data_IF_226753447592
#
_entry.id   IF_226753447592
#
_cell.length_a   1.000
_cell.length_b   1.000
_cell.length_c   1.000
_cell.angle_alpha   90.00
_cell.angle_beta   90.00
_cell.angle_gamma   90.00
#
_symmetry.space_group_name_H-M   'P 1'
#
loop_
_entity.id
_entity.type
_entity.pdbx_description
1 polymer ?
#
# COMPACT_ATOMS: atom_id res chain seq x y z
N UNK A 1 -38.04 4.01 -4.30
CA UNK A 1 -37.77 4.36 -5.72
C UNK A 1 -36.42 4.83 -5.18
N UNK A 2 -35.37 4.24 -5.37
CA UNK A 2 -33.75 4.46 -4.75
C UNK A 2 -33.52 5.36 -5.76
N UNK A 3 -32.40 6.63 -5.88
CA UNK A 3 -31.91 7.11 -6.77
C UNK A 3 -30.90 6.18 -7.65
N UNK A 4 -30.92 6.63 -8.92
CA UNK A 4 -30.36 6.18 -9.66
C UNK A 4 -28.73 6.67 -9.85
N UNK A 5 -27.81 5.78 -9.17
CA UNK A 5 -26.60 5.80 -9.30
C UNK A 5 -26.00 7.32 -10.33
N UNK A 6 -25.13 8.28 -9.58
CA UNK A 6 -24.51 9.18 -10.72
C UNK A 6 -23.35 8.47 -11.59
N UNK A 7 -23.92 8.99 -12.65
CA UNK A 7 -22.67 7.69 -14.09
C UNK A 7 -21.95 9.24 -14.11
N UNK A 8 -20.55 8.88 -13.79
CA UNK A 8 -19.36 9.66 -13.94
C UNK A 8 -19.39 10.37 -15.12
N UNK A 9 -19.24 11.41 -15.31
CA UNK A 9 -19.10 11.84 -16.89
C UNK A 9 -18.00 10.66 -17.91
N UNK A 10 -18.23 10.83 -18.55
CA UNK A 10 -17.49 9.51 -19.72
C UNK A 10 -15.67 10.35 -19.81
N UNK A 11 -15.43 11.52 -19.43
CA UNK A 11 -14.33 12.53 -19.75
C UNK A 11 -13.33 11.67 -18.65
N UNK A 12 -13.94 11.13 -17.08
CA UNK A 12 -13.19 10.02 -16.18
C UNK A 12 -12.83 9.03 -16.89
N UNK A 13 -13.30 8.47 -17.81
CA UNK A 13 -12.94 7.04 -18.15
C UNK A 13 -11.90 6.96 -19.02
N UNK A 14 -11.18 8.35 -19.55
CA UNK A 14 -10.28 8.20 -20.34
C UNK A 14 -9.10 8.72 -19.98
N UNK A 15 -8.84 8.64 -18.65
CA UNK A 15 -7.21 8.92 -18.07
C UNK A 15 -6.06 8.40 -18.71
N UNK A 16 -5.77 8.94 -19.67
CA UNK A 16 -4.06 8.00 -19.73
C UNK A 16 -3.60 7.40 -18.87
N UNK A 17 -3.50 5.59 -19.17
CA UNK A 17 -2.57 5.25 -18.09
C UNK A 17 -1.27 5.15 -18.18
N UNK A 18 -0.41 5.56 -16.93
CA UNK A 18 0.78 6.09 -17.44
C UNK A 18 1.85 5.08 -17.25
N UNK A 19 3.00 5.14 -17.71
CA UNK A 19 3.64 4.50 -17.63
C UNK A 19 4.67 4.13 -16.35
N UNK A 20 4.23 2.94 -15.25
CA UNK A 20 4.58 3.26 -14.06
C UNK A 20 6.30 2.84 -13.91
N UNK A 21 7.07 3.78 -13.16
CA UNK A 21 8.39 3.42 -12.86
C UNK A 21 8.43 2.59 -11.73
N UNK A 22 9.90 2.67 -10.67
CA UNK A 22 10.06 1.61 -9.65
C UNK A 22 10.02 2.87 -8.99
N UNK A 23 9.24 2.84 -7.41
CA UNK A 23 9.53 3.36 -6.68
C UNK A 23 10.36 3.03 -5.40
N UNK A 24 11.91 3.86 -5.59
CA UNK A 24 12.58 3.09 -4.28
C UNK A 24 13.42 4.42 -4.20
N UNK A 25 13.56 4.55 -2.37
CA UNK A 25 14.01 5.40 -1.66
C UNK A 25 13.22 7.18 -1.63
N UNK A 26 12.04 6.86 -2.41
CA UNK A 26 10.88 8.18 -1.74
C UNK A 26 11.00 8.96 -3.48
N UNK A 27 11.89 7.91 -4.49
CA UNK A 27 12.09 8.51 -5.81
C UNK A 27 11.46 7.08 -7.19
N UNK A 28 10.40 8.11 -7.73
CA UNK A 28 10.24 7.06 -9.13
C UNK A 28 11.32 7.14 -9.99
N UNK A 29 11.79 6.07 -10.21
CA UNK A 29 13.32 5.94 -11.39
C UNK A 29 13.06 4.64 -12.32
N UNK A 30 13.73 4.64 -13.32
CA UNK A 30 13.26 3.44 -14.60
C UNK A 30 14.46 2.58 -13.64
N UNK A 31 13.77 1.13 -14.34
CA UNK A 31 14.65 0.02 -14.21
C UNK A 31 16.21 0.50 -14.29
N UNK A 32 16.76 -0.21 -13.97
CA UNK A 32 18.42 -0.07 -14.27
C UNK A 32 18.72 -0.70 -15.69
N UNK A 33 18.32 -2.01 -16.03
CA UNK A 33 18.71 -2.29 -17.23
C UNK A 33 17.52 -1.88 -18.66
N UNK A 34 16.88 -0.39 -18.17
CA UNK A 34 15.68 0.03 -18.57
C UNK A 34 14.98 -0.83 -19.60
N UNK A 35 14.52 -1.95 -18.56
CA UNK A 35 14.18 -3.11 -19.15
C UNK A 35 12.34 -2.54 -18.75
N UNK A 36 11.12 -2.96 -19.41
CA UNK A 36 9.92 -2.84 -19.29
C UNK A 36 9.09 -3.83 -19.48
N UNK A 37 7.90 -4.08 -18.93
CA UNK A 37 6.44 -4.88 -19.51
C UNK A 37 5.20 -4.21 -19.86
N UNK A 38 5.18 -4.49 -21.03
CA UNK A 38 3.38 -4.05 -21.90
C UNK A 38 2.43 -4.07 -20.46
N UNK A 39 1.66 -3.51 -20.24
CA UNK A 39 0.31 -3.59 -19.55
C UNK A 39 -0.87 -3.35 -20.61
N UNK A 40 -1.78 -4.77 -20.68
CA UNK A 40 -2.46 -4.75 -20.92
C UNK A 40 -3.99 -4.44 -20.92
N UNK A 41 -5.13 -3.65 -21.33
CA UNK A 41 -6.79 -3.37 -20.51
C UNK A 41 -7.32 -4.89 -20.98
N UNK A 42 -7.58 -5.61 -20.39
CA UNK A 42 -7.86 -6.99 -20.42
C UNK A 42 -9.20 -7.19 -21.25
N UNK A 43 -10.64 -5.95 -21.51
CA UNK A 43 -11.30 -5.52 -22.04
C UNK A 43 -11.47 -5.51 -23.77
N UNK A 44 -10.13 -4.75 -24.10
CA UNK A 44 -9.89 -4.06 -25.38
C UNK A 44 -8.67 -5.35 -26.12
N UNK A 45 -7.70 -5.79 -25.20
CA UNK A 45 -6.47 -6.48 -25.57
C UNK A 45 -5.45 -5.88 -25.86
N UNK A 46 -5.80 -4.31 -25.59
CA UNK A 46 -4.73 -3.29 -26.48
C UNK A 46 -3.87 -2.29 -25.14
N UNK A 47 -2.67 -2.70 -25.81
CA UNK A 47 -1.46 -2.15 -24.52
C UNK A 47 -1.83 -0.88 -23.99
N UNK A 48 -1.92 -0.32 -23.18
CA UNK A 48 -2.38 1.33 -22.32
C UNK A 48 -1.35 1.84 -21.97
N UNK A 49 -0.03 0.76 -21.54
CA UNK A 49 0.83 1.56 -20.89
C UNK A 49 2.36 0.69 -20.65
N UNK A 50 3.17 0.55 -19.93
CA UNK A 50 4.59 0.11 -19.24
C UNK A 50 4.71 0.25 -18.25
N UNK A 51 5.37 -1.07 -17.81
CA UNK A 51 5.71 -1.02 -16.09
C UNK A 51 7.11 -1.12 -16.35
N UNK A 52 7.66 -0.87 -15.19
CA UNK A 52 9.22 -0.61 -15.11
C UNK A 52 9.40 -2.30 -14.72
N UNK A 53 10.79 -2.83 -15.38
CA UNK A 53 11.03 -4.29 -15.18
C UNK A 53 11.78 -4.42 -13.97
N UNK A 54 12.13 -4.27 -12.79
CA UNK A 54 13.40 -4.67 -11.66
C UNK A 54 13.99 -5.89 -12.12
N UNK A 55 15.80 -6.07 -12.38
CA UNK A 55 16.67 -6.99 -12.02
C UNK A 55 16.99 -6.49 -10.53
N UNK A 56 18.16 -7.77 -10.52
CA UNK A 56 18.65 -7.73 -9.40
C UNK A 56 19.16 -6.48 -8.57
N UNK A 57 19.82 -5.66 -9.78
CA UNK A 57 20.35 -4.62 -9.04
C UNK A 57 19.46 -3.26 -8.79
N UNK A 58 18.27 -3.56 -9.05
CA UNK A 58 17.56 -2.68 -8.53
C UNK A 58 17.07 -3.30 -7.14
N UNK A 59 16.91 -4.47 -7.03
CA UNK A 59 16.09 -5.07 -5.69
C UNK A 59 17.16 -4.59 -4.83
N UNK A 60 18.51 -4.65 -5.18
CA UNK A 60 20.23 -4.35 -4.07
C UNK A 60 19.85 -3.18 -3.68
N UNK A 61 19.10 -2.25 -4.37
CA UNK A 61 18.81 -0.70 -3.80
C UNK A 61 17.92 -0.54 -3.21
N UNK A 62 16.75 -1.68 -3.77
CA UNK A 62 15.77 -1.27 -3.21
C UNK A 62 15.48 -1.91 -1.25
N UNK A 63 16.27 -3.46 -1.22
CA UNK A 63 16.47 -3.70 -0.22
C UNK A 63 17.54 -2.48 1.17
N UNK A 64 18.37 -1.71 0.44
CA UNK A 64 19.09 -0.70 1.19
C UNK A 64 18.06 0.29 1.23
N UNK A 65 17.58 0.99 0.71
CA UNK A 65 17.02 1.96 1.32
C UNK A 65 15.09 1.34 1.94
N UNK A 66 15.28 -0.06 2.22
CA UNK A 66 14.42 -0.51 2.86
C UNK A 66 15.09 -0.63 4.46
N UNK A 67 16.04 -1.13 4.39
CA UNK A 67 17.04 -0.77 5.76
C UNK A 67 17.26 0.52 6.46
N UNK A 68 17.57 1.75 5.18
CA UNK A 68 17.30 2.79 5.98
C UNK A 68 16.22 3.50 7.02
N UNK A 69 15.14 2.92 5.72
CA UNK A 69 13.88 3.67 5.94
C UNK A 69 13.34 2.76 7.25
N UNK A 70 13.48 1.61 7.48
CA UNK A 70 13.14 1.25 8.88
C UNK A 70 13.64 1.78 10.04
N UNK A 71 14.88 2.17 9.69
CA UNK A 71 15.42 2.45 10.96
C UNK A 71 14.55 4.09 11.29
N UNK A 72 14.76 4.59 9.96
CA UNK A 72 14.33 5.84 10.11
C UNK A 72 12.48 5.74 11.09
N UNK A 73 11.75 4.98 10.39
CA UNK A 73 10.55 4.59 11.13
C UNK A 73 10.56 3.77 12.02
N UNK A 74 11.39 2.96 12.43
CA UNK A 74 11.46 2.62 13.79
C UNK A 74 11.28 3.43 14.93
N UNK A 75 12.43 4.82 14.97
CA UNK A 75 12.83 5.53 15.93
C UNK A 75 11.65 7.08 15.69
N UNK A 76 10.72 6.95 14.66
CA UNK A 76 9.74 7.36 14.89
C UNK A 76 8.90 7.37 15.83
N UNK A 77 8.19 8.39 16.77
CA UNK A 77 6.99 8.23 17.36
C UNK A 77 5.93 7.43 16.80
N UNK A 78 4.99 6.99 17.56
CA UNK A 78 3.78 6.18 16.66
C UNK A 78 2.85 7.30 16.58
N UNK A 79 2.64 8.39 17.20
CA UNK A 79 1.77 9.13 16.88
C UNK A 79 2.05 9.97 15.48
N UNK A 80 3.20 10.07 15.09
CA UNK A 80 3.95 10.82 14.33
C UNK A 80 3.43 9.80 13.13
N UNK A 81 3.43 8.34 12.96
CA UNK A 81 3.08 7.02 12.03
C UNK A 81 1.97 7.05 11.74
N UNK A 82 0.86 7.11 12.79
CA UNK A 82 -0.07 7.68 13.05
C UNK A 82 -0.92 8.61 11.65
N UNK A 83 -0.29 9.83 12.11
CA UNK A 83 -0.52 11.03 11.57
C UNK A 83 -0.14 10.66 9.61
N UNK A 84 0.92 10.60 9.20
CA UNK A 84 1.46 9.76 8.18
C UNK A 84 0.34 9.35 7.64
N UNK A 85 0.33 8.12 8.25
CA UNK A 85 -0.60 6.70 7.65
C UNK A 85 -1.88 7.73 7.51
N UNK A 86 -2.28 8.27 8.59
CA UNK A 86 -3.97 8.83 8.19
C UNK A 86 -4.42 9.82 7.05
N UNK A 87 -2.84 10.66 7.45
CA UNK A 87 -3.01 11.62 5.81
C UNK A 87 -2.82 10.35 4.75
N UNK A 88 -2.45 9.52 4.30
CA UNK A 88 -2.21 8.69 3.19
C UNK A 88 -3.71 7.89 2.62
N UNK A 89 -4.35 7.78 3.62
CA UNK A 89 -5.65 7.31 3.84
C UNK A 89 -7.03 8.29 3.26
N UNK A 90 -6.43 9.82 3.73
CA UNK A 90 -7.16 10.78 3.32
C UNK A 90 -7.01 10.98 1.53
N UNK A 91 -5.89 10.83 1.28
CA UNK A 91 -5.80 11.16 0.18
C UNK A 91 -6.28 9.84 -1.13
N UNK A 92 -5.97 9.18 -0.61
CA UNK A 92 -6.59 7.90 -0.92
C UNK A 92 -8.20 7.89 -1.09
N UNK A 93 -8.77 8.20 -0.68
CA UNK A 93 -10.31 8.71 -0.49
C UNK A 93 -10.68 9.68 -1.28
N UNK A 94 -9.68 10.91 -1.81
CA UNK A 94 -9.91 11.89 -2.12
C UNK A 94 -10.01 11.23 -3.94
N UNK A 95 -8.71 10.39 -4.32
CA UNK A 95 -8.98 10.00 -5.26
C UNK A 95 -9.01 8.84 -5.59
N UNK A 96 -9.48 8.35 -4.74
CA UNK A 96 -10.35 6.87 -5.25
C UNK A 96 -11.34 6.51 -6.49
N UNK A 97 -11.51 8.10 -6.97
CA UNK A 97 -12.53 7.95 -8.22
C UNK A 97 -11.11 7.38 -9.49
N UNK A 98 -9.99 8.31 -9.02
CA UNK A 98 -9.00 8.36 -10.26
C UNK A 98 -8.74 7.07 -10.44
N UNK A 99 -7.91 6.20 -9.28
CA UNK A 99 -7.33 5.16 -8.83
C UNK A 99 -8.56 4.09 -9.37
N UNK A 100 -9.56 3.67 -9.40
CA UNK A 100 -10.86 3.22 -9.43
C UNK A 100 -10.64 3.05 -11.12
N UNK A 101 -10.38 4.30 -11.87
CA UNK A 101 -10.77 4.06 -13.08
C UNK A 101 -9.44 3.62 -13.58
N UNK A 102 -8.46 3.83 -13.48
CA UNK A 102 -6.73 3.11 -13.62
C UNK A 102 -7.01 1.34 -13.70
N UNK A 103 -7.73 1.13 -12.60
CA UNK A 103 -8.01 -0.14 -11.47
C UNK A 103 -8.63 -0.99 -12.94
N UNK A 104 -9.42 0.14 -13.23
CA UNK A 104 -10.35 -0.66 -14.16
C UNK A 104 -9.73 -0.81 -15.83
N UNK A 105 -9.09 -0.06 -15.93
CA UNK A 105 -8.58 -0.22 -16.85
C UNK A 105 -7.40 -1.56 -17.06
N UNK A 106 -6.79 -1.44 -16.16
CA UNK A 106 -5.62 -2.51 -16.17
C UNK A 106 -5.92 -4.03 -15.47
N UNK A 107 -7.51 -4.21 -14.46
CA UNK A 107 -7.59 -5.04 -14.03
C UNK A 107 -8.85 -5.65 -14.64
N UNK A 108 -9.29 -4.53 -15.39
CA UNK A 108 -11.18 -4.85 -15.94
C UNK A 108 -12.64 -5.04 -14.90
N UNK A 109 -11.94 -4.73 -14.05
CA UNK A 109 -13.03 -4.91 -12.62
C UNK A 109 -14.00 -3.58 -12.83
N UNK A 110 -14.87 -3.60 -12.92
CA UNK A 110 -16.33 -2.59 -12.69
C UNK A 110 -15.98 -1.41 -11.99
N UNK A 111 -16.27 -0.32 -12.60
CA UNK A 111 -15.47 1.16 -12.00
C UNK A 111 -16.17 0.94 -10.50
N UNK A 112 -17.06 0.63 -10.43
CA UNK A 112 -18.08 0.73 -8.80
C UNK A 112 -17.39 -0.01 -7.90
N UNK A 113 -16.84 -1.33 -8.59
CA UNK A 113 -16.34 -2.30 -7.39
C UNK A 113 -14.83 -1.38 -7.39
N UNK A 114 -14.22 -1.08 -8.43
CA UNK A 114 -12.80 -0.88 -8.53
C UNK A 114 -12.81 0.51 -7.52
N UNK A 115 -13.43 1.58 -7.07
CA UNK A 115 -13.40 2.72 -6.63
C UNK A 115 -13.58 2.19 -5.14
N UNK A 116 -14.98 1.25 -4.99
CA UNK A 116 -15.01 0.81 -3.98
C UNK A 116 -13.45 -0.07 -3.22
N UNK A 117 -12.76 -0.72 -3.60
CA UNK A 117 -11.32 -1.10 -3.42
C UNK A 117 -10.72 -0.22 -2.73
N UNK A 118 -10.61 0.91 -3.60
CA UNK A 118 -9.78 2.01 -2.96
C UNK A 118 -10.16 2.93 -1.97
N UNK A 119 -11.44 2.34 -1.44
CA UNK A 119 -12.34 3.68 0.01
C UNK A 119 -12.19 2.14 0.94
N UNK A 120 -12.20 1.04 0.29
CA UNK A 120 -11.53 -0.15 1.68
C UNK A 120 -10.23 -0.06 2.06
N UNK A 121 -9.63 0.16 1.12
CA UNK A 121 -8.17 0.30 1.23
C UNK A 121 -7.75 1.68 2.13
N UNK A 122 -8.16 2.39 2.33
CA UNK A 122 -8.02 3.79 2.85
C UNK A 122 -8.60 3.43 4.11
N UNK A 123 -9.99 2.62 4.55
CA UNK A 123 -10.35 2.25 5.95
C UNK A 123 -9.09 1.00 6.35
N UNK A 124 -8.75 0.44 5.84
CA UNK A 124 -7.73 -0.83 6.06
C UNK A 124 -6.05 0.35 6.52
N UNK A 125 -5.73 1.39 6.28
CA UNK A 125 -4.47 1.99 6.15
C UNK A 125 -5.14 2.74 7.63
N UNK A 126 -6.77 3.26 7.78
CA UNK A 126 -7.13 3.71 9.11
C UNK A 126 -6.76 3.01 10.18
N UNK A 127 -7.45 1.79 10.05
CA UNK A 127 -7.32 0.78 11.12
C UNK A 127 -6.15 0.55 11.58
N UNK A 128 -5.21 0.10 11.02
CA UNK A 128 -4.07 0.06 11.26
C UNK A 128 -2.71 1.20 11.62
N UNK A 129 -3.20 2.40 11.65
CA UNK A 129 -2.78 3.61 12.29
C UNK A 129 -3.16 3.92 13.59
N UNK A 130 -4.47 3.14 14.11
CA UNK A 130 -4.93 2.80 15.34
C UNK A 130 -4.12 2.05 15.85
N UNK A 131 -4.30 1.04 15.29
CA UNK A 131 -3.20 -0.23 15.93
C UNK A 131 -2.51 0.07 16.28
N UNK A 132 -1.32 0.96 15.34
CA UNK A 132 0.21 0.96 15.84
C UNK A 132 0.02 2.33 17.28
N UNK A 133 -0.83 2.89 17.64
CA UNK A 133 -0.73 3.67 18.59
C UNK A 133 -1.31 2.28 19.89
N UNK A 134 -1.36 0.97 20.07
CA UNK A 134 -2.17 0.27 20.88
C UNK A 134 -1.28 -1.36 20.77
N UNK A 135 0.23 -0.93 20.25
CA UNK A 135 1.39 -2.04 20.18
C UNK A 135 1.96 -1.72 22.09
N UNK A 136 1.20 -2.08 22.65
CA UNK A 136 1.22 -2.59 24.23
C UNK A 136 2.25 -3.70 24.84
N UNK A 137 3.07 -3.26 25.32
CA UNK A 137 3.69 -4.87 25.91
C UNK A 137 2.99 -5.17 27.08
N UNK A 138 3.33 -5.99 28.29
CA UNK A 138 2.30 -6.88 29.11
C UNK A 138 3.10 -7.26 30.32
N UNK A 139 2.83 -7.51 31.41
CA UNK A 139 3.27 -7.50 32.37
C UNK A 139 2.85 -8.75 32.98
N UNK A 140 3.79 -9.59 32.98
CA UNK A 140 2.92 -11.14 33.42
C UNK A 140 4.10 -11.64 34.57
N UNK A 141 3.01 -11.92 35.60
CA UNK A 141 3.46 -12.36 36.84
C UNK A 141 4.11 -13.82 36.74
N UNK A 142 5.23 -13.96 37.70
CA UNK A 142 5.63 -14.98 37.67
C UNK A 142 5.07 -16.32 38.51
N UNK A 143 5.38 -17.69 37.72
CA UNK A 143 4.59 -18.40 38.67
C UNK A 143 5.28 -19.49 39.42
N UNK A 144 6.85 -18.98 39.55
CA UNK A 144 7.30 -19.50 40.36
C UNK A 144 7.63 -18.84 42.09
N UNK A 145 7.42 -17.05 41.95
CA UNK A 145 7.54 -16.58 43.03
C UNK A 145 6.92 -14.84 42.67
N UNK A 146 5.52 -14.43 43.52
CA UNK A 146 5.00 -13.26 43.61
C UNK A 146 6.35 -11.97 43.48
N UNK A 147 7.29 -12.02 43.97
CA UNK A 147 8.16 -11.25 43.82
C UNK A 147 8.85 -10.88 42.47
N UNK A 148 8.36 -11.99 41.53
CA UNK A 148 9.14 -11.45 40.15
C UNK A 148 8.00 -11.40 39.33
N UNK A 149 8.21 -10.00 38.43
CA UNK A 149 7.23 -10.07 37.45
C UNK A 149 8.25 -9.73 35.92
N UNK A 150 7.42 -10.62 35.09
CA UNK A 150 8.03 -10.48 33.58
C UNK A 150 7.51 -9.39 32.78
N UNK A 151 8.20 -8.86 32.58
CA UNK A 151 7.97 -7.36 31.10
C UNK A 151 8.14 -8.04 29.54
N UNK A 152 6.96 -8.31 29.41
CA UNK A 152 7.13 -8.53 27.13
C UNK A 152 6.97 -7.02 26.69
N UNK A 153 8.37 -6.49 25.89
CA UNK A 153 7.86 -5.90 25.04
C UNK A 153 7.76 -6.48 23.65
N UNK A 154 7.54 -5.31 22.74
CA UNK A 154 7.24 -5.44 21.43
C UNK A 154 8.69 -5.13 20.67
N UNK A 155 9.12 -5.30 19.89
CA UNK A 155 10.12 -5.17 19.28
C UNK A 155 9.97 -5.26 17.69
N UNK A 156 10.47 -4.53 16.31
CA UNK A 156 10.01 -4.48 15.16
C UNK A 156 10.83 -5.64 14.58
N UNK A 157 10.40 -6.35 13.62
CA UNK A 157 11.86 -7.54 13.03
C UNK A 157 12.14 -7.38 12.44
N UNK A 158 12.04 -6.02 11.69
CA UNK A 158 12.96 -5.02 10.35
C UNK A 158 12.26 -5.30 8.58
N UNK A 159 12.86 -5.16 7.79
CA UNK A 159 12.21 -5.09 6.70
C UNK A 159 11.70 -5.87 6.03
N UNK A 160 10.36 -5.92 5.61
CA UNK A 160 9.80 -6.75 5.26
C UNK A 160 9.05 -6.94 3.92
N UNK A 161 9.20 -8.18 3.20
CA UNK A 161 9.14 -8.54 1.51
C UNK A 161 7.85 -8.95 1.73
N UNK A 162 6.75 -7.91 0.74
CA UNK A 162 5.19 -8.41 1.02
C UNK A 162 5.10 -8.40 -0.35
N UNK A 163 4.68 -10.43 -0.48
CA UNK A 163 3.97 -10.48 -2.19
C UNK A 163 2.44 -10.49 -1.67
N UNK A 164 2.09 -9.92 -2.95
CA UNK A 164 0.66 -9.96 -3.16
C UNK A 164 0.12 -10.63 -4.71
N UNK A 165 -1.28 -10.97 -4.76
CA UNK A 165 -1.91 -11.32 -5.65
C UNK A 165 -2.65 -9.99 -6.74
N UNK A 166 -2.87 -10.61 -7.87
CA UNK A 166 -3.50 -9.62 -8.63
C UNK A 166 -5.34 -9.09 -8.52
N UNK A 167 -5.78 -10.07 -7.87
CA UNK A 167 -7.05 -9.89 -7.71
C UNK A 167 -7.74 -9.09 -6.52
N UNK A 168 -7.17 -8.58 -5.97
CA UNK A 168 -7.55 -6.87 -5.32
C UNK A 168 -6.08 -6.13 -5.16
N UNK A 169 -5.73 -5.62 -6.74
CA UNK A 169 -4.27 -4.79 -6.51
C UNK A 169 -4.44 -4.06 -5.53
N UNK A 170 -4.81 -3.25 -4.87
CA UNK A 170 -4.99 -2.06 -3.82
C UNK A 170 -4.58 -2.64 -2.81
N UNK A 171 -5.76 -3.48 -2.17
CA UNK A 171 -6.47 -3.76 -1.07
C UNK A 171 -5.43 -4.46 -0.46
N UNK A 172 -5.09 -5.81 -1.14
CA UNK A 172 -3.91 -7.03 -0.97
C UNK A 172 -2.42 -6.06 -0.60
N UNK A 173 -1.51 -4.94 -1.52
CA UNK A 173 -0.39 -4.18 -1.21
C UNK A 173 -1.00 -3.38 -0.18
N UNK A 174 -1.91 -2.50 0.25
CA UNK A 174 -1.93 -1.78 1.26
C UNK A 174 -1.93 -2.13 2.84
N UNK A 175 -3.24 -3.63 2.55
CA UNK A 175 -3.13 -4.44 4.07
C UNK A 175 -1.86 -5.08 4.41
N UNK A 176 -0.28 -5.47 3.32
CA UNK A 176 0.30 -5.83 3.97
C UNK A 176 1.35 -4.56 4.18
N UNK A 177 1.54 -3.43 3.65
CA UNK A 177 2.39 -2.57 3.75
C UNK A 177 1.62 -1.62 4.92
N UNK A 178 0.51 -1.37 5.44
CA UNK A 178 0.06 -0.76 6.98
C UNK A 178 0.28 -1.41 8.00
N UNK A 179 0.19 -2.93 7.97
CA UNK A 179 0.77 -3.84 8.66
C UNK A 179 1.79 -3.93 9.07
N UNK A 180 2.94 -3.75 8.24
CA UNK A 180 3.72 -3.89 8.44
C UNK A 180 4.86 -2.49 9.25
N UNK A 181 3.86 -1.57 9.62
CA UNK A 181 4.17 -0.08 9.71
C UNK A 181 4.41 0.02 11.07
#
# INVERSE_FOLDING_TARGET
MAPRGAFLPASALFMTYPNTQLFINGQWQDAAAGKTLAVFNPASGKEIGRVAHAEIADLDRALAAAQSGFETWRDMPPIERNTIMRRAAALMRERAAAIGALLTQEQGKPIAEAKGEAMAAADIIEWFADEGLRVYGRIVPSRFNLATRQMVLKDPVGPVAAFTPWNFPINQVVRKMAAAR
#
